data_IF_336249773986
#
_entry.id   IF_336249773986
#
_cell.length_a   1.000
_cell.length_b   1.000
_cell.length_c   1.000
_cell.angle_alpha   90.00
_cell.angle_beta   90.00
_cell.angle_gamma   90.00
#
_symmetry.space_group_name_H-M   'P 1'
#
loop_
_entity.id
_entity.type
_entity.pdbx_description
1 polymer ?
#
# COMPACT_ATOMS: atom_id res chain seq x y z
N UNK A 1 13.71 7.53 17.09
CA UNK A 1 12.73 7.85 16.43
C UNK A 1 11.28 6.87 16.53
N UNK A 2 10.11 7.71 16.25
CA UNK A 2 9.02 7.09 16.88
C UNK A 2 8.92 5.50 15.53
N UNK A 3 8.08 4.42 15.85
CA UNK A 3 8.03 3.10 14.95
C UNK A 3 7.07 3.68 13.90
N UNK A 4 7.01 3.39 12.53
CA UNK A 4 6.27 3.95 11.43
C UNK A 4 4.78 3.34 11.80
N UNK A 5 3.57 3.77 11.81
CA UNK A 5 2.56 3.38 11.89
C UNK A 5 2.69 1.93 10.77
N UNK A 6 2.00 0.40 11.03
CA UNK A 6 1.35 -0.46 10.57
C UNK A 6 0.23 -0.38 9.41
N UNK A 7 0.51 -0.24 8.27
CA UNK A 7 -0.66 0.20 7.17
C UNK A 7 -0.90 -1.26 6.25
N UNK A 8 -0.01 -1.98 6.16
CA UNK A 8 -0.84 -3.70 5.67
C UNK A 8 -0.11 -4.76 5.99
N UNK A 9 -0.58 -5.46 6.58
CA UNK A 9 -0.18 -7.03 6.82
C UNK A 9 -0.45 -8.27 6.27
N UNK A 10 0.16 -8.87 5.05
CA UNK A 10 -0.37 -10.00 4.78
C UNK A 10 0.17 -10.99 4.02
N UNK A 11 0.17 -11.77 3.69
CA UNK A 11 0.64 -12.82 3.20
C UNK A 11 0.97 -12.64 1.49
N UNK A 12 1.85 -13.25 0.51
CA UNK A 12 1.66 -14.07 -0.99
C UNK A 12 1.20 -14.83 -1.38
N UNK A 13 0.26 -15.15 -1.82
CA UNK A 13 -0.67 -16.17 -1.95
C UNK A 13 0.33 -16.95 -3.31
N UNK A 14 -0.33 -17.92 -3.72
CA UNK A 14 0.29 -18.43 -4.62
C UNK A 14 -0.18 -17.65 -6.11
N UNK A 15 -1.44 -17.62 -6.30
CA UNK A 15 -1.70 -16.76 -7.51
C UNK A 15 -1.36 -15.36 -7.85
N UNK A 16 -0.98 -15.24 -6.37
CA UNK A 16 0.12 -13.60 -6.59
C UNK A 16 1.56 -13.91 -7.45
N UNK A 17 2.00 -15.05 -7.94
CA UNK A 17 3.42 -15.02 -8.46
C UNK A 17 3.01 -15.26 -9.67
N UNK A 18 4.13 -15.11 -10.58
CA UNK A 18 3.96 -15.35 -12.06
C UNK A 18 4.79 -16.65 -12.09
N UNK A 19 4.67 -16.72 -13.50
CA UNK A 19 5.17 -17.94 -13.63
C UNK A 19 6.63 -18.55 -13.89
N UNK A 20 7.48 -17.48 -13.18
CA UNK A 20 8.75 -17.95 -12.80
C UNK A 20 8.84 -17.71 -10.51
N UNK A 21 7.56 -17.58 -10.48
CA UNK A 21 7.49 -17.74 -9.12
C UNK A 21 7.76 -16.80 -7.87
N UNK A 22 8.01 -15.90 -8.72
CA UNK A 22 8.23 -14.85 -7.99
C UNK A 22 6.31 -13.50 -8.05
N UNK A 23 6.24 -12.96 -6.54
CA UNK A 23 5.09 -12.06 -6.81
C UNK A 23 5.33 -11.35 -7.73
N UNK A 24 4.27 -11.49 -8.46
CA UNK A 24 4.10 -10.00 -9.91
C UNK A 24 3.80 -8.93 -9.17
N UNK A 25 4.67 -8.11 -10.20
CA UNK A 25 5.08 -6.17 -10.03
C UNK A 25 3.58 -5.91 -9.58
N UNK A 26 2.54 -5.88 -10.27
CA UNK A 26 0.87 -5.64 -10.02
C UNK A 26 0.75 -5.90 -8.76
N UNK A 27 0.99 -7.10 -8.01
CA UNK A 27 0.57 -6.96 -6.61
C UNK A 27 1.27 -6.68 -5.46
N UNK A 28 2.41 -6.02 -5.86
CA UNK A 28 3.09 -4.82 -5.00
C UNK A 28 2.56 -3.75 -4.78
N UNK A 29 2.21 -3.07 -6.25
CA UNK A 29 1.17 -1.87 -6.50
C UNK A 29 -0.32 -1.98 -5.49
N UNK A 30 -0.68 -3.14 -5.34
CA UNK A 30 -1.75 -3.64 -4.96
C UNK A 30 -2.02 -3.63 -3.60
N UNK A 31 -0.70 -3.85 -3.23
CA UNK A 31 -0.74 -4.18 -1.41
C UNK A 31 -0.22 -2.18 -1.23
N UNK A 32 0.24 -1.26 -1.67
CA UNK A 32 1.02 -0.56 -1.73
C UNK A 32 -0.07 0.14 -1.62
N UNK A 33 -0.94 0.15 -1.94
CA UNK A 33 -2.33 0.93 -2.95
C UNK A 33 -3.66 0.46 -1.32
N UNK A 34 -3.67 -0.72 -0.91
CA UNK A 34 -4.91 -0.65 0.33
C UNK A 34 -3.54 -0.18 1.50
N UNK A 35 -2.24 -0.32 1.50
CA UNK A 35 -1.57 0.34 2.65
C UNK A 35 -1.77 1.85 2.79
N UNK A 36 -2.32 2.57 1.50
CA UNK A 36 -2.58 4.00 1.57
C UNK A 36 -3.28 4.23 1.81
N UNK A 37 -4.79 3.73 1.82
CA UNK A 37 -6.12 3.70 2.02
C UNK A 37 -5.81 3.65 3.51
N UNK A 38 -5.53 2.80 4.23
CA UNK A 38 -5.21 2.42 5.33
C UNK A 38 -4.57 3.74 6.41
N UNK A 39 -4.12 4.16 5.56
CA UNK A 39 -2.99 5.47 6.38
C UNK A 39 -4.10 6.39 6.04
N UNK A 40 -4.44 6.96 4.62
CA UNK A 40 -5.74 7.87 5.12
C UNK A 40 -6.65 7.80 5.95
N UNK A 41 -7.10 6.41 6.00
CA UNK A 41 -8.17 6.47 7.46
C UNK A 41 -7.47 6.78 8.66
N UNK A 42 -6.19 6.30 8.81
CA UNK A 42 -5.80 6.81 10.02
C UNK A 42 -5.46 8.53 10.56
N UNK A 43 -5.36 9.18 9.06
CA UNK A 43 -5.46 10.68 9.11
C UNK A 43 -7.00 11.24 8.75
N UNK A 44 -7.60 10.15 8.82
CA UNK A 44 -9.06 11.12 8.67
C UNK A 44 -10.14 11.15 7.79
N UNK A 45 -8.72 11.15 6.62
CA UNK A 45 -9.43 10.88 5.12
C UNK A 45 -10.29 9.50 4.96
N UNK A 46 -10.91 9.60 5.31
CA UNK A 46 -12.02 8.33 5.42
C UNK A 46 -12.97 8.40 3.93
N UNK A 47 -13.27 7.01 3.42
CA UNK A 47 -14.25 7.18 2.34
C UNK A 47 -15.74 7.66 2.96
N UNK A 48 -16.10 8.04 4.22
CA UNK A 48 -17.30 8.89 4.46
C UNK A 48 -16.89 10.36 4.43
N UNK A 49 -15.96 10.76 4.66
CA UNK A 49 -15.10 12.29 4.82
C UNK A 49 -15.06 12.22 3.18
N UNK A 50 -14.21 11.72 2.46
CA UNK A 50 -14.16 11.78 0.74
C UNK A 50 -15.94 12.09 -0.10
N UNK A 51 -17.05 11.45 0.52
CA UNK A 51 -18.52 11.29 0.34
C UNK A 51 -18.96 12.74 0.39
N UNK A 52 -18.96 12.67 1.78
CA UNK A 52 -19.67 13.90 2.05
C UNK A 52 -19.23 15.45 1.93
N UNK A 53 -18.24 15.06 1.55
CA UNK A 53 -17.57 16.37 0.81
C UNK A 53 -17.26 16.82 -0.55
N UNK A 54 -17.62 15.49 -0.72
CA UNK A 54 -17.60 15.77 -2.86
C UNK A 54 -16.11 15.76 -3.06
N UNK A 55 -15.28 15.00 -2.89
CA UNK A 55 -13.88 14.85 -2.77
C UNK A 55 -13.49 13.75 -3.32
N UNK A 56 -12.82 13.49 -4.47
CA UNK A 56 -12.05 12.13 -4.49
C UNK A 56 -10.12 12.49 -4.60
N UNK A 57 -9.59 10.73 -4.36
CA UNK A 57 -8.35 10.44 -4.49
C UNK A 57 -7.76 10.17 -5.83
N UNK A 58 -6.74 10.33 -6.28
CA UNK A 58 -5.85 10.54 -7.47
C UNK A 58 -4.49 9.86 -7.05
N UNK A 59 -4.05 8.57 -7.24
CA UNK A 59 -2.75 8.36 -7.33
C UNK A 59 -1.95 8.85 -8.71
N UNK A 60 -1.15 9.98 -8.65
CA UNK A 60 -0.94 10.82 -9.53
C UNK A 60 0.70 10.71 -9.92
N UNK A 61 1.68 9.74 -9.13
CA UNK A 61 3.16 9.27 -9.12
C UNK A 61 3.01 8.13 -7.96
N UNK A 62 3.63 7.26 -8.87
CA UNK A 62 3.78 5.89 -7.95
C UNK A 62 5.34 4.94 -8.23
N UNK A 63 6.33 5.32 -7.58
CA UNK A 63 7.64 4.82 -7.46
C UNK A 63 7.74 3.62 -6.71
N UNK A 64 7.92 2.42 -7.58
CA UNK A 64 8.41 1.38 -6.26
C UNK A 64 9.60 0.77 -6.53
N UNK A 65 10.86 0.92 -5.78
CA UNK A 65 11.85 0.13 -5.78
C UNK A 65 11.61 -1.60 -5.38
N UNK A 66 12.29 -2.20 -6.07
CA UNK A 66 11.79 -3.93 -5.97
C UNK A 66 13.95 -4.35 -5.54
N UNK A 67 14.03 -4.41 -4.03
CA UNK A 67 14.88 -4.74 -3.41
C UNK A 67 15.65 -6.44 -3.32
N UNK A 68 14.29 -7.34 -3.10
CA UNK A 68 14.46 -8.77 -2.90
C UNK A 68 12.60 -9.39 -3.98
N UNK A 69 13.20 -10.41 -4.12
CA UNK A 69 12.03 -11.03 -4.80
C UNK A 69 10.96 -12.12 -3.26
N UNK A 70 9.65 -11.83 -3.43
CA UNK A 70 9.02 -12.29 -3.00
C UNK A 70 8.31 -13.60 -3.49
N UNK A 71 8.00 -14.36 -2.69
CA UNK A 71 7.59 -15.92 -2.99
C UNK A 71 6.04 -15.93 -2.25
N UNK A 72 5.21 -17.46 -2.83
CA UNK A 72 4.56 -17.70 -1.95
C UNK A 72 4.58 -18.37 -0.20
N UNK A 73 4.00 -17.96 0.78
CA UNK A 73 4.02 -18.18 1.88
C UNK A 73 4.64 -16.98 2.62
N UNK A 74 5.09 -15.99 1.64
CA UNK A 74 5.77 -14.75 2.42
C UNK A 74 5.38 -14.24 3.49
N UNK A 75 5.42 -13.60 4.10
CA UNK A 75 4.29 -12.60 5.01
C UNK A 75 5.08 -11.27 5.07
N UNK A 76 4.37 -10.35 4.49
CA UNK A 76 4.66 -8.55 4.15
C UNK A 76 4.25 -7.90 5.20
N UNK A 77 4.84 -6.42 5.41
CA UNK A 77 4.32 -5.36 6.07
C UNK A 77 4.79 -4.40 5.50
N UNK A 78 3.50 -3.72 5.30
CA UNK A 78 3.93 -2.32 4.85
C UNK A 78 3.83 -1.08 5.98
N UNK A 79 4.87 -0.11 6.13
CA UNK A 79 4.82 0.96 7.39
C UNK A 79 4.76 2.28 6.94
N UNK A 80 3.80 3.30 6.63
CA UNK A 80 3.63 4.34 5.82
C UNK A 80 3.60 5.58 6.35
N UNK A 81 4.30 6.48 6.03
CA UNK A 81 4.30 7.98 6.21
C UNK A 81 4.10 9.16 5.27
N UNK A 82 3.16 10.19 6.19
CA UNK A 82 3.02 11.54 5.48
C UNK A 82 4.20 12.05 5.25
N UNK A 83 5.30 12.32 4.44
CA UNK A 83 5.89 13.25 4.07
C UNK A 83 5.83 14.57 4.33
N UNK A 84 4.69 15.27 3.17
CA UNK A 84 4.77 16.73 2.84
C UNK A 84 3.26 16.58 2.61
N UNK A 85 2.73 17.63 2.69
CA UNK A 85 0.90 17.90 2.34
C UNK A 85 1.19 19.17 2.35
N UNK A 86 0.62 19.78 0.49
CA UNK A 86 1.40 20.84 0.16
C UNK A 86 -0.62 21.57 -0.75
N UNK A 87 -1.07 22.56 -0.07
CA UNK A 87 -2.33 22.97 -0.14
C UNK A 87 -2.31 25.08 -0.34
#
# INVERSE_FOLDING_TARGET
>A
MSELPLTYRGAVYPWHCDHVGHMNVMYYTGKFDEATWNRFALLGVTRKFLTENGRGMAAIEHTTKYLRELHAGDIVTIRSRLIVLEG
#
